data_IF_858943541472
#
_entry.id   IF_858943541472
#
_cell.length_a   1.000
_cell.length_b   1.000
_cell.length_c   1.000
_cell.angle_alpha   90.00
_cell.angle_beta   90.00
_cell.angle_gamma   90.00
#
_symmetry.space_group_name_H-M   'P 1'
#
loop_
_entity.id
_entity.type
_entity.pdbx_description
1 polymer ?
#
# COMPACT_ATOMS: atom_id res chain seq x y z
N UNK A 1 -14.20 1.60 25.64
CA UNK A 1 -13.09 2.02 23.91
C UNK A 1 -11.99 0.37 24.84
N UNK A 2 -11.68 -0.03 23.75
CA UNK A 2 -10.88 -1.15 23.94
C UNK A 2 -9.77 -1.52 22.60
N UNK A 3 -9.02 -1.99 23.37
CA UNK A 3 -7.43 -2.42 22.59
C UNK A 3 -7.56 -4.33 22.60
N UNK A 4 -7.28 -4.25 20.95
CA UNK A 4 -7.20 -5.70 20.63
C UNK A 4 -6.87 -6.13 19.39
N UNK A 5 -6.27 -7.63 19.67
CA UNK A 5 -5.85 -8.29 18.64
C UNK A 5 -6.99 -8.08 17.21
N UNK A 6 -8.07 -8.34 17.31
CA UNK A 6 -8.86 -8.84 16.36
C UNK A 6 -9.64 -7.56 15.86
N UNK A 7 -10.19 -6.90 15.16
CA UNK A 7 -10.96 -5.80 14.72
C UNK A 7 -12.59 -6.15 14.78
N UNK A 8 -13.39 -4.96 15.23
CA UNK A 8 -14.49 -4.72 15.32
C UNK A 8 -15.45 -5.56 14.47
N UNK A 9 -15.96 -6.20 14.48
CA UNK A 9 -17.22 -7.40 13.41
C UNK A 9 -17.88 -6.39 12.62
N UNK A 10 -18.35 -4.98 13.52
CA UNK A 10 -19.57 -4.19 12.56
C UNK A 10 -18.41 -3.14 11.56
N UNK A 11 -16.77 -2.78 12.18
CA UNK A 11 -16.04 -2.17 11.24
C UNK A 11 -15.72 -3.10 10.21
N UNK A 12 -15.38 -4.52 10.23
CA UNK A 12 -14.91 -5.69 9.40
C UNK A 12 -15.98 -5.93 8.24
N UNK A 13 -17.53 -5.29 8.67
CA UNK A 13 -18.37 -5.87 7.53
C UNK A 13 -18.35 -4.13 6.55
N UNK A 14 -18.31 -2.99 7.14
CA UNK A 14 -18.54 -2.02 7.03
C UNK A 14 -17.41 -1.76 5.70
N UNK A 15 -16.14 -2.23 6.02
CA UNK A 15 -14.63 -2.14 5.22
C UNK A 15 -15.45 -3.01 3.96
N UNK A 16 -15.88 -4.54 3.63
CA UNK A 16 -16.36 -5.42 2.93
C UNK A 16 -16.81 -4.47 2.33
N UNK A 17 -18.12 -3.65 3.17
CA UNK A 17 -19.60 -3.30 2.28
C UNK A 17 -18.93 -2.15 1.08
N UNK A 18 -17.99 -1.08 1.80
CA UNK A 18 -16.84 0.02 1.22
C UNK A 18 -16.81 -0.52 0.13
N UNK A 19 -16.29 -1.37 0.33
CA UNK A 19 -15.30 -2.13 -1.30
C UNK A 19 -16.18 -2.11 -2.27
N UNK A 20 -17.09 -3.36 -2.29
CA UNK A 20 -18.44 -3.08 -2.60
C UNK A 20 -19.13 -2.54 -3.42
N UNK A 21 -19.60 -1.69 -2.96
CA UNK A 21 -20.73 -0.60 -3.24
C UNK A 21 -19.85 0.74 -3.91
N UNK A 22 -18.66 0.74 -3.00
CA UNK A 22 -18.05 2.05 -4.12
C UNK A 22 -16.32 2.28 -3.76
N UNK A 23 -15.97 1.54 -4.41
CA UNK A 23 -14.68 0.48 -4.82
C UNK A 23 -13.34 1.81 -4.91
N UNK A 24 -13.80 3.21 -4.97
CA UNK A 24 -13.26 4.46 -5.08
C UNK A 24 -13.23 5.19 -3.78
N UNK A 25 -14.27 5.41 -3.46
CA UNK A 25 -13.68 5.36 -1.64
C UNK A 25 -13.14 4.33 -0.89
N UNK A 26 -13.08 2.92 -1.22
CA UNK A 26 -12.92 2.23 -0.61
C UNK A 26 -11.32 2.10 -1.03
N UNK A 27 -10.92 2.09 -2.13
CA UNK A 27 -9.64 2.46 -2.51
C UNK A 27 -8.58 3.90 -1.81
N UNK A 28 -9.29 5.01 -1.59
CA UNK A 28 -8.92 6.10 -0.90
C UNK A 28 -8.60 5.57 0.25
N UNK A 29 -9.27 4.97 1.40
CA UNK A 29 -8.80 3.88 2.73
C UNK A 29 -8.17 2.73 2.91
N UNK A 30 -7.43 2.64 1.40
CA UNK A 30 -7.65 0.98 1.27
C UNK A 30 -6.12 0.53 2.60
N UNK A 31 -5.25 1.16 2.72
CA UNK A 31 -4.41 1.15 4.33
C UNK A 31 -5.23 0.78 5.36
N UNK A 32 -6.26 1.72 5.71
CA UNK A 32 -7.48 1.04 6.79
C UNK A 32 -7.94 -0.46 6.39
N UNK A 33 -8.48 -0.46 5.45
CA UNK A 33 -9.45 -1.59 4.71
C UNK A 33 -8.85 -2.35 5.33
N UNK A 34 -7.51 -2.73 4.63
CA UNK A 34 -6.47 -3.69 4.68
C UNK A 34 -6.47 -4.27 6.07
N UNK A 35 -5.97 -2.97 6.80
CA UNK A 35 -5.44 -3.62 8.46
C UNK A 35 -6.92 -4.03 9.24
N UNK A 36 -8.25 -3.49 9.01
CA UNK A 36 -9.11 -4.17 9.23
C UNK A 36 -10.04 -5.61 8.72
N UNK A 37 -9.06 -5.94 7.57
CA UNK A 37 -9.77 -7.10 7.11
C UNK A 37 -8.77 -8.06 6.89
N UNK A 38 -7.54 -8.08 5.92
CA UNK A 38 -7.06 -9.12 4.96
C UNK A 38 -5.27 -9.11 5.85
N UNK A 39 -5.18 -7.81 6.55
CA UNK A 39 -3.87 -7.55 7.36
C UNK A 39 -4.31 -7.60 8.72
N UNK A 40 -5.85 -8.42 9.02
CA UNK A 40 -6.08 -7.89 10.69
C UNK A 40 -4.94 -8.76 11.74
N UNK A 41 -4.70 -9.91 11.33
CA UNK A 41 -3.26 -10.87 11.95
C UNK A 41 -2.30 -10.10 12.54
N UNK A 42 -1.74 -8.78 11.62
CA UNK A 42 -0.62 -8.33 11.34
C UNK A 42 -1.00 -6.71 12.52
N UNK A 43 -2.02 -6.40 13.06
CA UNK A 43 -2.46 -5.34 13.39
C UNK A 43 -3.08 -5.16 15.08
N UNK A 44 -2.89 -4.04 15.59
CA UNK A 44 -3.39 -3.81 16.99
C UNK A 44 -4.64 -2.77 16.50
N UNK A 45 -5.62 -2.89 17.21
CA UNK A 45 -6.82 -2.26 17.08
C UNK A 45 -7.43 -1.36 18.35
N UNK A 46 -7.43 0.14 18.36
CA UNK A 46 -8.40 1.10 19.59
C UNK A 46 -9.46 0.97 18.81
N UNK A 47 -10.36 1.12 19.79
CA UNK A 47 -12.16 1.17 18.82
C UNK A 47 -12.89 1.52 19.50
N UNK A 48 -14.13 2.85 19.10
CA UNK A 48 -15.39 3.04 20.36
C UNK A 48 -16.46 2.19 19.28
N UNK A 49 -17.05 2.16 20.21
CA UNK A 49 -18.03 0.96 19.83
C UNK A 49 -17.95 -0.33 18.63
N UNK A 50 -18.79 -0.50 17.49
CA UNK A 50 -18.78 -0.92 16.11
C UNK A 50 -18.39 -0.07 15.11
N UNK A 51 -18.11 1.44 15.30
CA UNK A 51 -18.45 2.73 14.72
C UNK A 51 -16.69 2.98 14.15
N UNK A 52 -16.05 3.16 15.19
CA UNK A 52 -14.73 3.82 15.07
C UNK A 52 -13.48 2.97 15.33
N UNK A 53 -12.85 2.82 14.27
CA UNK A 53 -11.36 1.93 14.25
C UNK A 53 -10.08 2.61 14.02
N UNK A 54 -9.22 2.26 15.01
CA UNK A 54 -7.77 2.92 14.35
C UNK A 54 -7.17 1.52 14.82
N UNK A 55 -5.97 1.40 13.46
CA UNK A 55 -5.00 -0.07 13.41
C UNK A 55 -3.69 0.51 13.44
N UNK A 56 -2.99 -0.20 14.30
CA UNK A 56 -1.57 -0.19 14.15
C UNK A 56 -1.00 -1.19 13.85
N UNK A 57 -0.26 -1.04 12.45
CA UNK A 57 0.49 -2.45 11.58
C UNK A 57 2.11 -2.59 12.68
N UNK A 58 1.65 -3.95 12.98
CA UNK A 58 3.09 -4.78 13.50
C UNK A 58 4.05 -4.77 12.85
N UNK A 59 3.97 -5.38 11.32
CA UNK A 59 4.95 -5.90 11.09
C UNK A 59 5.85 -4.74 9.95
N UNK A 60 5.70 -3.51 10.74
CA UNK A 60 6.49 -1.98 9.32
C UNK A 60 7.24 -1.91 10.29
N UNK A 61 8.78 -1.53 9.70
CA UNK A 61 9.92 -1.23 10.47
C UNK A 61 9.91 0.27 11.37
N UNK A 62 8.70 1.25 11.15
CA UNK A 62 8.04 1.78 11.85
C UNK A 62 6.72 2.46 12.28
N UNK A 63 6.59 3.14 12.93
CA UNK A 63 4.49 2.93 13.67
C UNK A 63 3.62 3.29 12.60
N UNK A 64 3.84 2.24 12.26
CA UNK A 64 2.26 3.17 11.12
C UNK A 64 0.88 2.60 11.52
N UNK A 65 -0.20 3.96 11.46
CA UNK A 65 -1.67 4.30 12.28
C UNK A 65 -1.93 4.55 10.98
N UNK A 66 -2.97 3.19 10.65
CA UNK A 66 -4.57 4.06 9.74
C UNK A 66 -5.70 3.86 10.40
N UNK A 67 -6.25 5.27 9.72
CA UNK A 67 -7.40 5.57 9.95
C UNK A 67 -8.67 6.05 9.00
N UNK A 68 -9.91 5.85 9.50
CA UNK A 68 -10.81 6.02 8.47
C UNK A 68 -12.11 7.59 8.73
N UNK A 69 -11.98 7.80 10.74
CA UNK A 69 -12.94 8.44 11.21
C UNK A 69 -12.46 10.35 10.11
N UNK A 70 -13.60 10.88 10.22
CA UNK A 70 -13.45 12.24 10.11
C UNK A 70 -13.71 13.37 11.19
N UNK A 71 -13.87 12.66 12.82
CA UNK A 71 -13.72 13.18 13.98
C UNK A 71 -12.59 13.25 14.50
N UNK A 72 -11.93 14.57 14.91
CA UNK A 72 -10.74 14.71 15.58
C UNK A 72 -10.92 14.27 17.03
N UNK A 73 -12.02 14.50 17.20
CA UNK A 73 -12.44 14.03 18.70
C UNK A 73 -12.08 12.61 19.32
N UNK A 74 -12.65 11.73 18.17
CA UNK A 74 -13.11 10.37 18.67
C UNK A 74 -11.39 9.90 17.79
N UNK A 75 -10.37 10.66 16.78
CA UNK A 75 -9.47 9.95 16.69
C UNK A 75 -7.96 10.44 17.95
N UNK A 76 -8.57 11.53 18.21
CA UNK A 76 -7.39 11.69 19.41
C UNK A 76 -7.50 11.01 20.93
N UNK A 77 -8.68 10.42 20.83
CA UNK A 77 -9.11 9.27 22.86
C UNK A 77 -8.89 8.25 21.89
N UNK A 78 -9.15 7.66 20.28
CA UNK A 78 -8.47 6.36 20.25
C UNK A 78 -6.78 6.04 20.03
N UNK A 79 -6.07 7.49 19.48
CA UNK A 79 -4.93 7.54 19.85
C UNK A 79 -3.89 7.77 21.32
N UNK A 80 -4.67 8.05 22.12
CA UNK A 80 -4.29 7.90 23.63
C UNK A 80 -4.30 6.46 24.26
N UNK A 81 -5.68 6.37 23.77
CA UNK A 81 -5.41 4.60 24.13
C UNK A 81 -4.69 3.47 23.19
N UNK A 82 -4.33 3.92 22.01
CA UNK A 82 -4.29 2.83 21.23
C UNK A 82 -2.20 2.93 21.62
N UNK A 83 -1.68 3.81 21.58
CA UNK A 83 -0.25 4.18 21.58
C UNK A 83 0.60 4.34 22.91
N UNK A 84 -0.50 3.37 23.94
CA UNK A 84 0.29 3.22 25.42
C UNK A 84 0.09 1.55 25.25
N UNK A 85 -0.84 1.15 25.00
CA UNK A 85 -1.24 0.29 24.50
C UNK A 85 -0.53 -1.05 23.83
N UNK A 86 -0.43 -0.64 22.91
CA UNK A 86 0.97 -1.18 22.12
C UNK A 86 2.28 -1.03 22.13
N UNK A 87 2.44 -0.33 23.32
CA UNK A 87 3.59 0.18 23.72
C UNK A 87 4.76 0.68 22.85
N UNK A 88 4.24 1.96 22.30
CA UNK A 88 4.78 2.40 20.88
C UNK A 88 5.51 3.19 21.34
N UNK A 89 7.23 3.53 20.85
CA UNK A 89 7.76 4.68 21.64
C UNK A 89 7.67 6.28 20.86
N UNK A 90 7.52 6.75 22.34
CA UNK A 90 6.93 7.91 21.95
C UNK A 90 7.37 9.13 21.55
N UNK A 91 9.07 8.42 21.13
CA UNK A 91 10.22 9.50 20.52
C UNK A 91 10.41 9.51 18.63
N UNK A 92 9.38 8.16 18.57
CA UNK A 92 9.55 7.95 17.18
C UNK A 92 8.47 9.01 16.42
N UNK A 93 8.57 8.97 15.58
CA UNK A 93 7.65 9.38 14.35
C UNK A 93 6.81 8.68 14.19
N UNK A 94 5.27 8.81 14.41
CA UNK A 94 4.24 7.95 13.60
C UNK A 94 3.93 8.23 12.20
N UNK A 95 3.70 7.19 11.55
CA UNK A 95 2.91 7.11 9.60
C UNK A 95 1.78 7.05 9.64
N UNK A 96 1.22 7.62 8.50
CA UNK A 96 -0.14 7.60 8.34
C UNK A 96 -0.39 7.95 6.80
N UNK A 97 -0.79 7.44 5.87
CA UNK A 97 -0.86 7.13 5.15
C UNK A 97 -2.92 7.35 4.86
N UNK A 98 -3.03 8.51 4.20
CA UNK A 98 -4.79 8.46 4.59
C UNK A 98 -5.04 9.63 3.07
N UNK A 99 -6.46 9.58 2.95
CA UNK A 99 -6.90 10.19 1.83
C UNK A 99 -6.60 11.65 2.10
N UNK A 100 -6.32 12.03 1.01
CA UNK A 100 -6.14 14.31 1.52
C UNK A 100 -7.12 14.73 2.37
N UNK A 101 -8.50 14.33 2.30
CA UNK A 101 -9.42 15.12 2.94
C UNK A 101 -9.32 14.51 4.53
N UNK A 102 -8.82 13.45 4.77
CA UNK A 102 -8.59 13.35 6.06
C UNK A 102 -7.19 13.79 6.74
N UNK A 103 -6.88 14.50 5.84
CA UNK A 103 -5.36 14.83 6.67
C UNK A 103 -4.90 15.72 7.65
N UNK A 104 -6.27 16.60 7.44
CA UNK A 104 -6.74 17.48 8.57
C UNK A 104 -7.02 17.12 9.64
N UNK A 105 -7.38 15.77 9.93
CA UNK A 105 -7.75 15.19 11.27
C UNK A 105 -6.58 15.23 11.93
N UNK A 106 -5.23 14.52 11.31
CA UNK A 106 -4.02 14.62 12.18
C UNK A 106 -3.60 15.64 11.99
N UNK A 107 -3.12 17.19 11.34
CA UNK A 107 -3.01 18.24 11.91
C UNK A 107 -3.43 18.98 13.06
N UNK A 108 -4.97 18.51 13.17
CA UNK A 108 -5.49 18.55 14.13
C UNK A 108 -5.61 18.21 16.01
N UNK A 109 -4.79 16.89 15.44
CA UNK A 109 -4.64 16.30 16.61
C UNK A 109 -3.33 16.04 17.26
N UNK A 110 -2.43 15.89 16.24
CA UNK A 110 -0.98 15.86 16.35
C UNK A 110 -0.37 16.80 15.90
N UNK A 111 1.34 16.77 16.44
CA UNK A 111 2.72 17.55 16.03
C UNK A 111 2.48 16.23 14.18
N UNK A 112 2.62 17.46 13.36
CA UNK A 112 2.67 16.83 11.82
C UNK A 112 4.58 17.44 11.64
N UNK A 113 5.21 16.46 11.23
CA UNK A 113 6.41 16.84 11.17
C UNK A 113 6.63 16.96 9.07
N UNK A 114 5.65 16.18 8.87
CA UNK A 114 6.10 15.83 6.85
C UNK A 114 5.00 15.72 6.32
N UNK A 115 4.25 16.46 5.59
CA UNK A 115 3.35 15.68 4.56
C UNK A 115 3.87 15.55 3.22
N UNK A 116 4.01 14.26 2.39
CA UNK A 116 4.24 14.10 1.26
C UNK A 116 3.08 13.42 0.47
N UNK A 117 2.19 14.18 -0.78
CA UNK A 117 1.20 13.73 -1.05
C UNK A 117 1.53 12.79 -2.39
N UNK A 118 0.26 12.06 -2.42
CA UNK A 118 0.38 10.43 -3.21
C UNK A 118 -0.68 10.55 -4.36
N UNK A 119 -0.67 10.17 -5.32
CA UNK A 119 -1.26 9.75 -6.34
C UNK A 119 -1.91 8.60 -5.79
N UNK A 120 -3.42 8.44 -5.77
CA UNK A 120 -4.06 7.04 -5.92
C UNK A 120 -4.45 6.70 -7.59
N UNK A 121 -3.84 5.28 -7.68
CA UNK A 121 -4.11 5.29 -9.43
C UNK A 121 -4.60 3.88 -9.55
N UNK A 122 -5.73 3.60 -10.74
CA UNK A 122 -6.12 2.62 -10.50
C UNK A 122 -5.86 2.17 -12.29
N UNK A 123 -5.92 0.84 -12.60
CA UNK A 123 -5.56 0.30 -13.97
C UNK A 123 -6.89 0.37 -14.59
N UNK A 124 -6.90 0.82 -15.34
CA UNK A 124 -8.29 0.25 -16.44
C UNK A 124 -8.09 -0.43 -17.98
N UNK A 125 -8.62 -1.41 -17.59
CA UNK A 125 -8.22 -2.52 -18.65
C UNK A 125 -9.32 -2.34 -20.07
N UNK A 126 -10.53 -2.16 -20.09
CA UNK A 126 -10.94 -1.40 -21.24
C UNK A 126 -10.44 -0.61 -22.14
N UNK A 127 -8.80 0.17 -21.77
CA UNK A 127 -8.21 0.47 -22.69
C UNK A 127 -6.80 -0.07 -23.44
N UNK A 128 -6.97 -1.46 -23.48
CA UNK A 128 -6.43 -2.48 -24.28
C UNK A 128 -5.26 -2.55 -23.69
N UNK A 129 -4.74 -3.81 -23.36
CA UNK A 129 -3.74 -4.22 -22.80
C UNK A 129 -2.12 -3.89 -23.34
N UNK A 130 -1.02 -3.20 -23.17
CA UNK A 130 0.38 -2.97 -24.00
C UNK A 130 0.93 -4.22 -23.65
N UNK A 131 1.33 -5.00 -24.92
CA UNK A 131 2.23 -6.12 -24.97
C UNK A 131 3.80 -5.36 -25.11
N UNK A 132 4.38 -5.40 -23.86
CA UNK A 132 5.81 -5.19 -23.39
C UNK A 132 6.20 -6.05 -22.89
N UNK A 133 7.16 -6.81 -23.91
CA UNK A 133 8.15 -7.92 -23.19
C UNK A 133 7.50 -9.31 -22.38
N UNK A 134 8.77 -9.92 -21.98
CA UNK A 134 8.29 -11.26 -20.97
C UNK A 134 8.84 -11.38 -19.98
N UNK A 135 8.36 -10.58 -19.04
CA UNK A 135 8.95 -11.08 -17.60
C UNK A 135 8.24 -12.31 -16.87
N UNK A 136 8.63 -13.14 -16.22
CA UNK A 136 8.89 -14.37 -15.68
C UNK A 136 8.14 -13.98 -14.05
N UNK A 137 7.79 -15.24 -13.79
CA UNK A 137 7.15 -15.38 -12.27
C UNK A 137 8.56 -15.59 -11.46
N UNK A 138 8.56 -14.99 -10.61
CA UNK A 138 9.97 -15.09 -9.64
C UNK A 138 9.10 -15.95 -8.52
N UNK A 139 9.93 -17.18 -7.56
CA UNK A 139 9.45 -18.19 -6.94
C UNK A 139 10.07 -17.85 -5.77
N UNK A 140 10.44 -18.48 -4.38
CA UNK A 140 10.52 -18.66 -3.36
C UNK A 140 12.48 -18.48 -3.53
N UNK A 141 12.97 -19.20 -4.85
CA UNK A 141 14.43 -19.49 -4.76
C UNK A 141 14.87 -18.23 -5.49
N UNK A 142 13.85 -17.16 -5.90
CA UNK A 142 14.81 -16.10 -6.30
C UNK A 142 14.79 -14.62 -5.56
N UNK A 143 14.37 -14.92 -4.12
CA UNK A 143 14.37 -13.67 -2.97
C UNK A 143 15.40 -13.05 -2.50
N UNK A 144 16.99 -14.28 -3.14
CA UNK A 144 18.27 -13.85 -2.80
C UNK A 144 18.74 -12.76 -3.87
N UNK A 145 18.09 -13.17 -5.69
CA UNK A 145 18.13 -11.95 -6.27
C UNK A 145 17.33 -11.18 -6.26
N UNK A 146 16.20 -11.11 -5.81
CA UNK A 146 15.49 -9.81 -4.98
C UNK A 146 15.85 -8.85 -4.20
N UNK A 147 16.73 -9.39 -3.32
CA UNK A 147 17.64 -8.87 -2.50
C UNK A 147 18.33 -8.08 -2.68
N UNK A 148 19.22 -8.93 -3.89
CA UNK A 148 20.47 -7.99 -4.37
C UNK A 148 20.08 -6.60 -5.24
N UNK A 149 18.79 -6.91 -5.79
CA UNK A 149 18.47 -6.29 -6.88
C UNK A 149 17.76 -4.92 -5.76
N UNK A 150 17.54 -4.70 -4.99
CA UNK A 150 16.72 -3.87 -3.91
C UNK A 150 18.10 -3.49 -3.51
N UNK A 151 19.07 -3.55 -3.01
CA UNK A 151 20.46 -2.96 -2.38
C UNK A 151 20.67 -2.10 -3.60
N UNK A 152 20.98 -2.69 -5.14
CA UNK A 152 21.67 -2.07 -5.51
C UNK A 152 20.64 -1.13 -5.89
N UNK A 153 19.45 -0.25 -5.71
CA UNK A 153 18.64 0.15 -6.12
C UNK A 153 18.20 1.26 -5.03
N UNK A 154 18.66 0.87 -4.24
CA UNK A 154 18.46 1.86 -2.74
C UNK A 154 16.98 1.80 -2.29
N UNK A 155 16.54 0.23 -2.64
CA UNK A 155 14.64 0.13 -2.62
C UNK A 155 14.59 -0.33 -1.00
N UNK A 156 12.91 -0.49 -0.67
CA UNK A 156 12.94 -1.49 0.41
C UNK A 156 13.39 -3.04 0.29
N UNK A 157 13.43 -3.34 1.52
CA UNK A 157 14.12 -4.67 1.36
C UNK A 157 12.92 -6.06 1.51
N UNK A 158 12.98 -7.32 0.94
CA UNK A 158 12.10 -7.79 0.87
C UNK A 158 12.36 -9.19 2.02
N UNK A 159 11.79 -9.69 2.26
CA UNK A 159 11.35 -10.84 3.79
C UNK A 159 11.00 -12.00 2.86
N UNK A 160 11.34 -13.25 3.66
CA UNK A 160 10.56 -14.26 3.65
C UNK A 160 9.01 -14.87 2.76
N UNK A 161 8.32 -13.45 3.56
CA UNK A 161 6.91 -13.28 3.45
C UNK A 161 6.64 -12.53 2.71
N UNK A 162 6.85 -11.95 1.67
CA UNK A 162 7.53 -11.41 0.31
C UNK A 162 6.11 -12.23 -0.79
N UNK A 163 5.84 -13.51 -0.89
CA UNK A 163 5.56 -14.43 -1.67
C UNK A 163 3.68 -14.68 -1.01
N UNK A 164 3.74 -14.21 0.18
CA UNK A 164 2.31 -14.91 0.90
C UNK A 164 1.32 -13.43 0.70
N UNK A 165 1.87 -12.23 -0.28
CA UNK A 165 1.26 -11.31 -0.05
C UNK A 165 0.73 -11.03 -1.96
N UNK A 166 0.90 -12.24 -2.80
CA UNK A 166 0.70 -12.29 -4.36
C UNK A 166 1.86 -12.51 -4.62
N UNK A 167 1.38 -12.44 -5.95
CA UNK A 167 2.71 -12.89 -7.52
C UNK A 167 3.77 -11.88 -7.31
N UNK A 168 4.83 -12.24 -7.47
CA UNK A 168 6.21 -11.34 -8.00
C UNK A 168 6.57 -11.64 -9.63
N UNK A 169 6.90 -10.69 -10.30
CA UNK A 169 7.68 -10.81 -11.45
C UNK A 169 9.23 -10.36 -11.53
N UNK A 170 9.76 -10.72 -12.44
CA UNK A 170 10.98 -10.26 -13.27
C UNK A 170 11.40 -10.66 -14.01
N UNK A 171 12.57 -10.01 -14.47
CA UNK A 171 13.48 -9.72 -15.96
C UNK A 171 14.94 -10.04 -15.66
N UNK A 172 15.34 -11.33 -16.43
CA UNK A 172 16.67 -11.20 -16.06
C UNK A 172 17.42 -10.87 -17.53
N UNK A 173 19.20 -10.41 -16.96
CA UNK A 173 19.76 -10.07 -18.28
C UNK A 173 20.91 -10.88 -17.85
N UNK A 174 22.05 -11.38 -18.50
CA UNK A 174 23.04 -12.14 -18.14
C UNK A 174 23.53 -12.62 -16.81
N UNK A 175 22.20 -13.48 -16.96
CA UNK A 175 22.12 -14.39 -15.29
C UNK A 175 21.75 -13.44 -14.13
N UNK A 176 21.49 -11.90 -14.05
CA UNK A 176 21.37 -11.62 -13.19
C UNK A 176 19.68 -11.00 -13.55
N UNK A 177 19.32 -10.97 -12.06
CA UNK A 177 18.04 -10.26 -12.12
C UNK A 177 18.23 -8.58 -11.92
N UNK A 178 17.33 -8.18 -13.12
CA UNK A 178 17.85 -6.62 -13.24
C UNK A 178 16.47 -6.22 -13.13
N UNK A 179 15.51 -6.56 -13.08
CA UNK A 179 13.95 -5.78 -12.95
C UNK A 179 13.26 -5.99 -11.64
N UNK A 180 12.53 -6.44 -11.24
CA UNK A 180 10.85 -7.03 -10.71
C UNK A 180 10.01 -6.06 -9.96
N UNK A 181 9.07 -6.69 -9.97
CA UNK A 181 7.71 -5.94 -8.99
C UNK A 181 6.98 -7.03 -8.93
N UNK A 182 5.87 -6.54 -7.72
CA UNK A 182 4.89 -7.77 -7.52
C UNK A 182 3.73 -7.12 -6.82
N UNK A 183 2.73 -7.72 -6.06
CA UNK A 183 1.98 -7.28 -4.73
C UNK A 183 1.82 -7.40 -4.20
N UNK A 184 1.61 -5.97 -3.12
CA UNK A 184 1.70 -5.11 -1.85
C UNK A 184 0.64 -5.99 -1.44
N UNK A 185 -0.23 -5.72 -1.55
CA UNK A 185 -1.54 -5.61 -0.77
C UNK A 185 -2.99 -6.80 -1.82
N UNK A 186 -3.73 -7.45 -1.08
CA UNK A 186 -4.50 -8.06 -1.94
C UNK A 186 -6.25 -7.22 -1.11
N UNK A 187 -6.90 -7.01 -1.79
CA UNK A 187 -8.16 -6.51 -1.36
C UNK A 187 -9.31 -7.46 -1.94
N UNK A 188 -10.36 -7.34 -1.99
CA UNK A 188 -11.45 -8.14 -2.31
C UNK A 188 -11.62 -7.78 -3.67
N UNK A 189 -11.02 -7.77 -4.46
CA UNK A 189 -11.73 -7.41 -6.03
C UNK A 189 -10.22 -6.83 -6.78
N UNK A 190 -9.24 -6.71 -5.60
CA UNK A 190 -7.79 -5.17 -6.20
C UNK A 190 -6.88 -5.63 -5.15
N UNK A 191 -5.84 -5.40 -6.54
CA UNK A 191 -4.75 -5.78 -5.61
C UNK A 191 -3.49 -4.62 -6.01
N UNK A 192 -3.07 -4.14 -5.00
CA UNK A 192 -2.08 -3.03 -5.00
C UNK A 192 -0.36 -3.56 -5.76
N UNK A 193 -0.14 -3.01 -6.81
CA UNK A 193 0.87 -3.18 -7.27
C UNK A 193 2.56 -1.91 -6.68
N UNK A 194 3.62 -2.72 -6.67
CA UNK A 194 4.25 -2.00 -6.01
C UNK A 194 5.57 -2.75 -6.12
N UNK A 195 6.47 -2.28 -5.11
CA UNK A 195 7.58 -2.62 -5.64
C UNK A 195 8.83 -2.48 -6.83
N UNK A 196 8.23 -1.63 -8.03
CA UNK A 196 8.71 -1.75 -9.22
C UNK A 196 10.21 -1.29 -8.99
N UNK A 197 11.50 -2.36 -9.25
CA UNK A 197 12.60 -1.65 -9.22
C UNK A 197 12.97 -2.24 -10.47
N UNK A 198 14.18 -1.06 -10.91
CA UNK A 198 14.95 -1.81 -11.93
C UNK A 198 16.36 -1.25 -11.62
N UNK A 199 17.68 -2.36 -11.70
CA UNK A 199 18.64 -1.90 -11.71
C UNK A 199 19.05 -0.67 -12.32
N UNK A 200 19.86 0.00 -11.38
CA UNK A 200 20.46 1.47 -12.13
C UNK A 200 21.16 1.44 -13.92
N UNK A 201 21.54 0.44 -13.63
CA UNK A 201 22.65 0.16 -15.15
C UNK A 201 21.52 -0.32 -16.20
N UNK A 202 19.56 -0.58 -16.00
CA UNK A 202 19.25 -1.34 -16.84
C UNK A 202 17.62 -0.16 -17.32
N UNK A 203 18.32 0.98 -16.65
CA UNK A 203 16.64 2.13 -16.68
C UNK A 203 16.35 3.00 -17.81
N UNK A 204 15.58 3.16 -18.38
CA UNK A 204 14.70 3.74 -19.48
C UNK A 204 14.85 2.29 -20.96
N UNK A 205 15.15 1.02 -20.28
CA UNK A 205 14.89 0.37 -21.40
C UNK A 205 13.84 -0.76 -21.41
N UNK A 206 12.75 0.21 -20.61
CA UNK A 206 10.82 -0.20 -20.82
C UNK A 206 11.02 -1.41 -19.90
N UNK A 207 11.83 -1.91 -18.93
CA UNK A 207 11.41 -3.03 -17.87
C UNK A 207 10.57 -3.14 -16.92
N UNK A 208 10.18 -1.28 -16.35
CA UNK A 208 8.83 -0.77 -15.60
C UNK A 208 8.16 -1.52 -16.33
N UNK A 209 7.97 -1.20 -17.58
CA UNK A 209 6.51 -1.22 -18.70
C UNK A 209 6.16 -2.98 -18.70
N UNK A 210 7.27 -3.28 -19.04
CA UNK A 210 7.33 -5.32 -18.80
C UNK A 210 6.40 -5.78 -17.46
N UNK A 211 7.17 -5.53 -16.73
CA UNK A 211 6.46 -5.89 -14.98
C UNK A 211 5.49 -5.19 -14.70
N UNK A 212 5.15 -4.17 -14.94
CA UNK A 212 3.83 -3.92 -14.83
C UNK A 212 2.65 -4.55 -15.51
N UNK A 213 3.07 -4.53 -17.14
CA UNK A 213 2.15 -5.28 -18.03
C UNK A 213 1.92 -6.28 -17.83
N UNK A 214 3.33 -7.21 -17.06
CA UNK A 214 2.97 -8.56 -16.47
C UNK A 214 1.94 -9.15 -15.50
N UNK A 215 2.15 -7.95 -14.70
CA UNK A 215 1.23 -7.63 -13.20
C UNK A 215 0.05 -7.46 -13.52
N UNK A 216 -0.43 -6.77 -14.55
CA UNK A 216 -1.91 -6.91 -14.35
C UNK A 216 -2.52 -7.56 -15.71
N UNK A 217 -1.80 -8.04 -16.83
CA UNK A 217 -2.27 -9.41 -16.93
C UNK A 217 -2.81 -10.41 -16.08
N UNK A 218 -1.72 -10.76 -14.91
CA UNK A 218 -1.70 -11.55 -14.22
C UNK A 218 -3.06 -11.33 -13.34
N UNK A 219 -3.14 -10.15 -12.88
CA UNK A 219 -4.43 -10.19 -11.92
C UNK A 219 -5.96 -9.96 -12.62
N UNK A 220 -6.12 -9.51 -13.88
CA UNK A 220 -7.09 -9.57 -15.05
C UNK A 220 -7.74 -11.04 -15.18
N UNK A 221 -6.53 -11.94 -15.12
CA UNK A 221 -6.58 -13.19 -15.50
C UNK A 221 -7.44 -13.83 -14.32
N UNK A 222 -7.30 -13.31 -12.83
CA UNK A 222 -7.63 -13.75 -11.31
C UNK A 222 -8.64 -12.34 -11.06
N UNK A 223 -9.80 -12.08 -12.29
CA UNK A 223 -10.58 -10.98 -11.73
C UNK A 223 -10.11 -10.29 -10.72
N UNK A 224 -8.93 -9.58 -10.72
CA UNK A 224 -8.40 -8.19 -9.61
C UNK A 224 -8.09 -6.97 -10.19
N UNK A 225 -8.40 -6.21 -9.93
CA UNK A 225 -8.04 -4.63 -10.61
C UNK A 225 -6.86 -4.67 -10.16
N UNK A 226 -5.90 -4.13 -11.07
CA UNK A 226 -5.05 -3.23 -10.33
C UNK A 226 -4.83 -1.55 -9.86
N UNK A 227 -4.45 -1.56 -9.14
CA UNK A 227 -4.50 -0.10 -8.36
C UNK A 227 -2.86 -0.41 -7.77
N UNK A 228 -2.63 1.25 -7.77
CA UNK A 228 -0.95 1.61 -7.02
C UNK A 228 -1.23 2.91 -6.52
N UNK A 229 -0.44 3.28 -5.58
CA UNK A 229 0.05 4.75 -4.73
C UNK A 229 1.28 5.05 -5.53
N UNK A 230 1.59 6.45 -5.81
CA UNK A 230 2.85 7.18 -6.42
C UNK A 230 2.57 8.72 -5.76
N UNK A 231 4.09 8.95 -5.53
CA UNK A 231 4.40 10.31 -5.01
C UNK A 231 3.88 11.17 -5.73
N UNK A 232 3.90 12.27 -5.60
CA UNK A 232 3.09 13.39 -6.55
C UNK A 232 4.47 13.99 -7.41
N UNK A 233 5.75 13.85 -6.88
CA UNK A 233 6.68 13.96 -7.29
C UNK A 233 7.31 13.56 -8.17
N UNK A 234 7.08 11.82 -8.18
CA UNK A 234 7.66 11.29 -9.08
C UNK A 234 7.14 11.34 -10.91
N UNK A 235 6.91 12.69 -11.24
CA UNK A 235 6.53 12.55 -13.04
C UNK A 235 6.67 11.71 -13.68
N UNK A 236 8.19 11.30 -13.80
CA UNK A 236 8.60 9.93 -14.61
C UNK A 236 7.80 8.88 -14.19
N UNK A 237 7.51 8.21 -13.49
CA UNK A 237 6.55 7.35 -12.92
C UNK A 237 5.08 7.58 -13.16
N UNK A 238 4.84 8.76 -12.94
CA UNK A 238 3.22 9.19 -13.35
C UNK A 238 3.18 9.13 -14.93
N UNK A 239 3.87 9.64 -15.84
CA UNK A 239 4.15 9.63 -17.35
C UNK A 239 4.02 8.16 -17.72
N UNK A 240 4.78 7.04 -16.82
CA UNK A 240 5.16 5.57 -17.27
C UNK A 240 3.41 5.02 -17.32
N UNK A 241 2.74 5.21 -15.63
CA UNK A 241 1.66 4.78 -15.44
C UNK A 241 0.62 5.07 -16.18
N UNK A 242 0.81 6.59 -16.54
CA UNK A 242 -0.15 7.00 -17.45
C UNK A 242 -0.38 6.01 -19.09
N UNK A 243 0.82 5.96 -19.47
CA UNK A 243 0.87 5.14 -20.88
C UNK A 243 0.10 3.40 -20.27
N UNK A 244 0.42 3.30 -19.11
CA UNK A 244 -0.07 1.94 -18.67
C UNK A 244 -1.35 1.56 -18.53
N UNK A 245 -1.97 2.77 -18.74
CA UNK A 245 -3.42 2.94 -19.08
C UNK A 245 -4.21 3.18 -17.09
N UNK A 246 -3.12 3.23 -16.59
CA UNK A 246 -3.67 3.50 -14.96
C UNK A 246 -3.88 5.30 -15.35
N UNK A 247 -5.24 5.18 -14.42
CA UNK A 247 -5.65 6.52 -14.18
C UNK A 247 -6.01 7.07 -12.84
N UNK A 248 -5.83 8.20 -12.70
CA UNK A 248 -5.80 8.80 -11.44
C UNK A 248 -7.28 8.88 -10.78
N UNK A 249 -7.63 8.34 -9.67
CA UNK A 249 -8.61 8.33 -9.26
C UNK A 249 -8.87 8.93 -7.62
N UNK A 250 -7.58 9.49 -7.24
CA UNK A 250 -7.69 10.38 -6.00
C UNK A 250 -6.30 10.43 -5.64
N UNK A 251 -6.13 10.88 -4.64
CA UNK A 251 -5.17 11.82 -3.75
C UNK A 251 -5.45 11.22 -2.39
N UNK A 252 -4.00 10.81 -2.00
CA UNK A 252 -3.46 10.22 -0.38
C UNK A 252 -2.47 10.95 0.20
N UNK A 253 -2.29 11.52 1.45
CA UNK A 253 -0.92 11.79 2.02
C UNK A 253 -0.55 11.03 3.19
N UNK A 254 0.73 10.74 2.69
CA UNK A 254 2.07 9.98 3.90
C UNK A 254 2.31 11.47 4.68
N UNK A 255 1.51 11.16 5.78
CA UNK A 255 1.48 11.99 7.14
C UNK A 255 2.45 11.77 7.92
N UNK A 256 3.65 12.42 8.80
CA UNK A 256 4.97 11.69 9.36
C UNK A 256 4.19 13.00 10.36
N UNK A 257 4.24 11.99 11.73
CA UNK A 257 3.55 13.14 13.43
C UNK A 257 4.33 12.46 14.46
N UNK A 258 3.62 13.40 15.45
CA UNK A 258 4.00 12.92 16.70
C UNK A 258 2.99 13.25 17.74
N UNK A 259 2.14 12.10 18.67
CA UNK A 259 1.30 12.39 19.70
C UNK A 259 1.55 13.13 20.60
#
# INVERSE_FOLDING_TARGET
>A
MTVTNTPPPGVVARARQLLKNDPVTALANYTWINNVTVGAPYCRFAFEGDEHCLAHHLALPFPAISLESGDPAIVSRLLDELIPAAQLPPDQPFYSLVPARLAHILTTVTEVLSVRPEWLMLHNPDLGQQNTGSARLLEAADLPAMIALARAADAMVFGPDTFARGAFFGIDSDGELIAMGGVQNELSGFSEIGSIVTHPAHRRQGHASQIVSALTRHLHNRSQQAFLVLFQANTAALALYQKLRFEIIGELKLIRWRR
#
